data_IF_598036972821
#
_entry.id   IF_598036972821
#
_cell.length_a   1.000
_cell.length_b   1.000
_cell.length_c   1.000
_cell.angle_alpha   90.00
_cell.angle_beta   90.00
_cell.angle_gamma   90.00
#
_symmetry.space_group_name_H-M   'P 1'
#
loop_
_entity.id
_entity.type
_entity.pdbx_description
1 polymer ?
#
# COMPACT_ATOMS: atom_id res chain seq x y z
N UNK A 1 9.77 8.65 17.32
CA UNK A 1 9.96 7.09 16.65
C UNK A 1 10.01 7.25 15.07
N UNK A 2 10.52 5.93 14.73
CA UNK A 2 10.81 6.02 13.28
C UNK A 2 10.51 4.44 13.20
N UNK A 3 9.62 4.35 12.24
CA UNK A 3 9.28 2.95 11.38
C UNK A 3 10.19 2.61 10.39
N UNK A 4 10.58 1.34 10.05
CA UNK A 4 11.22 0.71 9.26
C UNK A 4 10.91 -0.28 8.43
N UNK A 5 11.07 -0.21 7.34
CA UNK A 5 10.39 -1.47 6.40
C UNK A 5 11.70 -2.66 6.73
N UNK A 6 11.70 -3.72 6.15
CA UNK A 6 12.81 -5.05 5.67
C UNK A 6 13.54 -4.24 4.35
N UNK A 7 14.81 -4.09 4.57
CA UNK A 7 15.63 -3.87 2.94
C UNK A 7 15.06 -4.60 2.12
N UNK A 8 15.20 -3.57 0.93
CA UNK A 8 14.28 -4.23 -0.51
C UNK A 8 15.05 -5.54 -0.81
N UNK A 9 13.90 -6.54 -1.34
CA UNK A 9 13.78 -7.31 -1.56
C UNK A 9 13.70 -8.91 -0.69
N UNK A 10 14.10 -8.56 0.83
CA UNK A 10 14.48 -9.53 1.56
C UNK A 10 12.76 -9.84 2.21
N UNK A 11 11.83 -9.18 2.09
CA UNK A 11 10.47 -10.01 2.18
C UNK A 11 10.20 -11.06 1.09
N UNK A 12 10.02 -10.56 0.22
CA UNK A 12 10.16 -11.40 -1.24
C UNK A 12 11.23 -12.81 -0.97
N UNK A 13 12.54 -12.61 -0.28
CA UNK A 13 13.80 -13.97 -0.25
C UNK A 13 12.92 -14.62 0.55
N UNK A 14 12.45 -14.25 2.06
CA UNK A 14 11.96 -14.53 3.06
C UNK A 14 10.82 -15.61 2.97
N UNK A 15 9.53 -15.14 1.82
CA UNK A 15 8.00 -15.86 1.62
C UNK A 15 9.20 -17.02 0.72
N UNK A 16 9.91 -16.73 -0.67
CA UNK A 16 10.34 -17.74 -1.53
C UNK A 16 11.08 -18.99 -1.03
N UNK A 17 12.13 -18.81 0.56
CA UNK A 17 12.53 -19.91 1.21
C UNK A 17 11.83 -20.39 1.53
N UNK A 18 10.25 -19.76 2.29
CA UNK A 18 9.19 -20.40 2.92
C UNK A 18 8.70 -21.29 2.21
N UNK A 19 8.39 -21.17 1.06
CA UNK A 19 7.37 -21.89 0.03
C UNK A 19 8.40 -22.88 -0.52
N UNK A 20 9.79 -23.25 -0.26
CA UNK A 20 10.62 -23.83 -0.96
C UNK A 20 10.31 -25.28 0.16
N UNK A 21 10.46 -25.29 1.53
CA UNK A 21 10.17 -25.90 2.16
C UNK A 21 8.54 -26.21 1.85
N UNK A 22 7.87 -25.42 1.89
CA UNK A 22 6.40 -25.87 1.39
C UNK A 22 5.63 -25.18 1.13
N UNK A 23 5.19 -25.29 -0.18
CA UNK A 23 4.37 -25.03 -1.20
C UNK A 23 2.70 -24.16 -0.91
N UNK A 24 2.54 -25.05 0.26
CA UNK A 24 1.18 -24.94 0.78
C UNK A 24 1.56 -24.24 2.32
N UNK A 25 2.39 -23.58 2.93
CA UNK A 25 2.68 -23.38 4.21
C UNK A 25 1.55 -22.17 4.50
N UNK A 26 1.33 -22.28 5.74
CA UNK A 26 -0.25 -21.81 6.16
C UNK A 26 0.92 -19.97 6.00
N UNK A 27 -0.36 -19.34 5.69
CA UNK A 27 0.01 -17.86 6.07
C UNK A 27 0.75 -17.45 7.22
N UNK A 28 0.44 -17.85 8.60
CA UNK A 28 0.46 -17.65 10.01
C UNK A 28 2.16 -18.49 10.20
N UNK A 29 2.46 -19.37 9.12
CA UNK A 29 4.24 -19.49 9.37
C UNK A 29 4.88 -18.16 8.22
N UNK A 30 4.45 -17.60 7.34
CA UNK A 30 4.53 -16.47 6.44
C UNK A 30 4.84 -15.52 7.18
N UNK A 31 3.81 -15.00 8.11
CA UNK A 31 3.82 -13.89 8.75
C UNK A 31 4.73 -14.15 9.91
N UNK A 32 4.93 -15.06 10.58
CA UNK A 32 6.79 -14.80 11.52
C UNK A 32 8.01 -14.91 11.14
N UNK A 33 7.62 -15.60 9.39
CA UNK A 33 8.97 -15.54 8.75
C UNK A 33 9.64 -14.08 8.20
N UNK A 34 8.20 -13.17 7.56
CA UNK A 34 8.30 -11.95 7.16
C UNK A 34 8.97 -11.05 8.17
N UNK A 35 8.03 -11.15 9.42
CA UNK A 35 8.53 -10.20 10.31
C UNK A 35 9.92 -9.83 10.70
N UNK A 36 10.79 -11.22 10.58
CA UNK A 36 12.18 -11.21 11.01
C UNK A 36 12.90 -10.36 9.82
N UNK A 37 12.27 -9.72 8.97
CA UNK A 37 13.08 -8.79 8.22
C UNK A 37 12.78 -7.46 8.30
N UNK A 38 11.72 -6.85 8.98
CA UNK A 38 11.51 -6.15 9.39
C UNK A 38 11.94 -5.85 11.08
N UNK A 39 12.64 -7.04 11.93
CA UNK A 39 12.92 -6.94 13.02
C UNK A 39 14.37 -6.32 12.75
N UNK A 40 15.22 -7.32 11.83
CA UNK A 40 16.40 -7.13 11.24
C UNK A 40 16.55 -5.98 11.03
N UNK A 41 16.17 -5.17 9.87
CA UNK A 41 15.75 -3.66 9.72
C UNK A 41 15.88 -2.30 11.17
N UNK A 42 15.04 -3.18 11.89
CA UNK A 42 14.64 -2.67 13.46
C UNK A 42 15.94 -2.16 14.33
N UNK A 43 16.88 -3.51 14.10
CA UNK A 43 18.09 -3.66 14.92
C UNK A 43 19.10 -3.09 14.46
N UNK A 44 19.09 -2.95 13.17
CA UNK A 44 20.15 -2.42 12.33
C UNK A 44 20.25 -0.86 12.55
N UNK A 45 18.86 -0.72 12.51
CA UNK A 45 19.06 0.73 12.48
C UNK A 45 19.00 1.37 13.74
N UNK A 46 18.84 0.60 14.99
CA UNK A 46 19.03 0.78 15.96
C UNK A 46 20.96 0.98 16.17
N UNK A 47 21.27 -0.05 16.13
CA UNK A 47 22.75 -0.41 16.45
C UNK A 47 23.49 1.19 15.45
N UNK A 48 22.78 1.44 14.07
CA UNK A 48 23.63 2.62 13.61
C UNK A 48 23.16 4.06 14.43
N UNK A 49 22.14 4.45 15.16
CA UNK A 49 21.74 5.57 15.87
C UNK A 49 22.47 5.62 17.28
N UNK A 50 22.79 4.44 17.50
CA UNK A 50 23.58 3.98 19.44
C UNK A 50 24.67 4.41 18.64
N UNK A 51 25.20 3.84 17.60
CA UNK A 51 26.63 4.11 17.23
C UNK A 51 27.35 5.48 17.03
N UNK A 52 26.06 6.98 16.78
CA UNK A 52 26.49 8.14 17.03
C UNK A 52 26.64 8.72 18.33
N UNK A 53 26.28 7.62 19.79
CA UNK A 53 25.88 8.23 20.51
C UNK A 53 24.63 8.38 21.33
N UNK A 54 22.98 8.07 20.65
CA UNK A 54 22.33 8.92 20.37
C UNK A 54 21.45 7.06 21.27
N UNK A 55 20.51 7.50 22.55
CA UNK A 55 19.66 6.38 23.09
C UNK A 55 19.19 5.85 22.49
N UNK A 56 19.13 4.69 21.58
CA UNK A 56 17.86 4.24 20.84
C UNK A 56 17.60 2.84 21.21
N UNK A 57 16.30 2.81 21.20
CA UNK A 57 15.70 1.02 21.37
C UNK A 57 15.22 0.39 20.05
N UNK A 58 15.01 -0.89 19.57
CA UNK A 58 14.05 -1.14 18.69
C UNK A 58 13.23 -1.80 19.36
N UNK A 59 11.75 -1.81 18.79
CA UNK A 59 10.59 -2.62 19.55
C UNK A 59 10.03 -3.34 18.58
N UNK A 60 9.46 -4.39 18.49
CA UNK A 60 8.46 -5.19 17.49
C UNK A 60 6.93 -5.79 17.69
N UNK A 61 6.46 -6.60 16.83
CA UNK A 61 5.05 -6.93 17.05
C UNK A 61 4.56 -7.55 18.61
N UNK A 62 5.75 -8.15 19.34
CA UNK A 62 5.52 -8.09 20.70
C UNK A 62 4.84 -7.17 21.42
N UNK A 63 6.02 -6.06 21.77
CA UNK A 63 6.07 -4.69 22.19
C UNK A 63 5.45 -3.22 21.58
N UNK A 64 5.17 -3.56 20.48
CA UNK A 64 5.08 -2.58 19.69
C UNK A 64 3.26 -2.14 20.28
N UNK A 65 2.48 -2.45 21.10
CA UNK A 65 1.17 -2.67 21.50
C UNK A 65 0.16 -2.27 20.31
N UNK A 66 0.50 -3.07 19.36
CA UNK A 66 -0.26 -3.50 18.16
C UNK A 66 -1.39 -4.87 18.35
N UNK A 67 -2.48 -4.50 18.44
CA UNK A 67 -3.34 -6.31 18.30
C UNK A 67 -4.10 -5.96 16.99
N UNK A 68 -4.16 -7.42 16.65
CA UNK A 68 -5.46 -7.82 15.31
C UNK A 68 -6.36 -8.96 15.51
N UNK A 69 -6.25 -9.23 14.71
CA UNK A 69 -7.23 -10.24 14.42
C UNK A 69 -6.27 -11.14 13.86
N UNK A 70 -6.45 -12.67 13.94
CA UNK A 70 -5.94 -13.65 12.81
C UNK A 70 -5.64 -14.07 11.52
N UNK A 71 -6.56 -13.19 10.93
CA UNK A 71 -6.25 -13.13 9.22
C UNK A 71 -4.67 -12.65 8.71
N UNK A 72 -4.08 -14.13 8.96
CA UNK A 72 -2.54 -13.72 8.89
C UNK A 72 -2.35 -13.66 7.38
N UNK A 73 -1.27 -12.94 7.07
CA UNK A 73 -1.12 -12.05 5.46
C UNK A 73 -1.26 -10.82 5.94
N UNK A 74 -2.55 -10.29 6.23
CA UNK A 74 -3.48 -9.46 5.83
C UNK A 74 -4.03 -8.85 7.16
N UNK A 75 -3.75 -9.05 8.37
CA UNK A 75 -4.21 -8.95 9.21
C UNK A 75 -4.87 -7.37 9.80
N UNK A 76 -5.76 -7.20 10.13
CA UNK A 76 -6.38 -5.87 10.75
C UNK A 76 -6.50 -5.17 12.21
N UNK A 77 -5.99 -4.35 12.25
CA UNK A 77 -5.88 -3.84 13.66
C UNK A 77 -7.00 -3.54 14.19
N UNK A 78 -7.19 -4.28 15.48
CA UNK A 78 -8.34 -4.19 16.29
C UNK A 78 -7.95 -3.41 17.30
N UNK A 79 -6.91 -3.02 18.35
CA UNK A 79 -6.82 -2.15 19.20
C UNK A 79 -5.18 -1.98 18.89
N UNK A 80 -5.27 -0.56 19.59
CA UNK A 80 -3.50 0.13 19.89
C UNK A 80 -3.54 0.31 21.27
N UNK A 81 -2.04 0.34 22.09
CA UNK A 81 -1.63 0.22 23.27
C UNK A 81 -0.28 1.49 23.39
N UNK A 82 -0.74 2.95 23.45
CA UNK A 82 0.32 3.34 23.30
C UNK A 82 1.40 3.49 24.83
N UNK A 83 1.17 2.80 25.86
CA UNK A 83 1.82 2.38 26.71
C UNK A 83 3.34 1.99 26.55
N UNK A 84 3.78 0.95 25.83
CA UNK A 84 4.81 0.39 24.96
C UNK A 84 5.83 1.45 25.09
N UNK A 85 5.49 2.14 23.94
CA UNK A 85 6.39 3.13 23.32
C UNK A 85 6.24 4.21 23.88
N UNK A 86 5.67 4.51 24.77
CA UNK A 86 5.90 5.83 25.62
C UNK A 86 6.65 5.20 26.84
N UNK A 87 6.59 4.19 27.67
CA UNK A 87 7.61 3.59 28.16
C UNK A 87 8.97 3.76 27.57
N UNK A 88 9.45 3.68 26.32
CA UNK A 88 10.52 3.44 26.15
C UNK A 88 10.98 4.63 25.34
N UNK A 89 10.24 5.70 25.19
CA UNK A 89 10.78 6.97 25.53
C UNK A 89 10.77 7.53 26.41
N UNK A 90 10.88 7.19 27.42
CA UNK A 90 11.13 7.59 28.96
C UNK A 90 12.87 7.34 29.03
N UNK A 91 12.81 6.41 28.92
CA UNK A 91 14.44 5.65 28.91
C UNK A 91 15.68 6.38 27.64
N UNK A 92 14.35 6.32 26.10
CA UNK A 92 15.80 6.70 25.10
C UNK A 92 15.13 7.67 24.15
N UNK A 93 16.22 8.47 23.70
CA UNK A 93 15.43 9.48 22.92
C UNK A 93 15.12 8.85 21.46
N UNK A 94 15.34 7.66 20.69
CA UNK A 94 14.39 7.21 19.84
C UNK A 94 14.07 5.99 19.73
N UNK A 95 12.60 5.75 19.67
CA UNK A 95 12.47 4.35 19.30
C UNK A 95 12.14 4.00 17.98
N UNK A 96 12.57 3.01 17.88
CA UNK A 96 12.23 2.05 16.08
C UNK A 96 11.42 1.26 16.03
N UNK A 97 10.86 1.19 15.34
CA UNK A 97 9.62 0.58 15.44
C UNK A 97 9.60 -0.57 14.27
N UNK A 98 10.01 -1.86 14.00
CA UNK A 98 9.83 -2.94 12.88
C UNK A 98 8.61 -2.73 12.27
N UNK A 99 8.11 -2.46 11.25
CA UNK A 99 6.93 -2.06 10.61
C UNK A 99 6.08 -3.49 10.16
N UNK A 100 4.86 -3.31 9.79
CA UNK A 100 3.94 -3.93 8.80
C UNK A 100 3.60 -5.66 9.97
N UNK A 101 4.21 -5.72 11.18
CA UNK A 101 3.81 -6.10 12.31
C UNK A 101 3.29 -5.87 13.53
N UNK A 102 2.48 -7.04 14.30
CA UNK A 102 1.91 -7.18 15.27
C UNK A 102 1.61 -8.37 15.66
N UNK A 103 0.85 -8.52 16.92
CA UNK A 103 0.12 -9.68 17.63
C UNK A 103 -1.48 -9.58 17.75
N UNK A 104 -1.75 -10.83 17.57
CA UNK A 104 -2.97 -11.48 17.42
C UNK A 104 -3.95 -11.74 18.94
N UNK A 105 -4.91 -11.70 18.96
CA UNK A 105 -5.42 -12.33 20.21
C UNK A 105 -4.69 -13.69 21.30
N UNK A 106 -3.97 -14.27 20.33
CA UNK A 106 -3.27 -15.60 21.14
C UNK A 106 -1.76 -15.09 21.24
N UNK A 107 -1.44 -14.29 20.80
CA UNK A 107 0.07 -13.45 21.02
C UNK A 107 1.09 -13.94 19.85
N UNK A 108 0.46 -14.49 18.67
CA UNK A 108 1.58 -15.13 17.65
C UNK A 108 1.34 -13.32 16.44
N UNK A 109 2.63 -13.71 16.06
CA UNK A 109 3.06 -12.42 15.30
C UNK A 109 2.20 -12.44 13.88
N UNK A 110 1.52 -11.56 13.74
CA UNK A 110 0.84 -10.95 12.58
C UNK A 110 1.69 -9.94 12.02
N UNK A 111 1.29 -10.32 10.05
CA UNK A 111 1.68 -9.28 9.27
C UNK A 111 0.28 -8.43 8.98
N UNK A 112 0.66 -7.21 8.31
CA UNK A 112 -0.74 -6.24 8.32
C UNK A 112 -0.92 -6.61 6.84
N UNK A 113 -0.10 -7.30 6.19
CA UNK A 113 -0.18 -7.25 4.82
C UNK A 113 1.05 -6.54 3.70
N UNK A 114 1.03 -6.43 2.76
CA UNK A 114 2.23 -5.95 1.72
C UNK A 114 2.40 -4.72 1.96
N UNK A 115 3.29 -4.16 2.14
CA UNK A 115 3.76 -2.45 1.86
C UNK A 115 2.89 -1.51 3.13
N UNK A 116 2.54 -2.55 4.31
CA UNK A 116 2.17 -2.04 5.46
C UNK A 116 2.78 -1.20 6.51
N UNK A 117 3.87 -0.95 6.30
CA UNK A 117 4.70 -0.26 7.04
C UNK A 117 4.20 1.05 7.57
N UNK A 118 3.70 1.88 6.41
CA UNK A 118 2.94 2.77 6.10
C UNK A 118 2.04 2.99 7.20
N UNK A 119 1.13 1.76 7.17
CA UNK A 119 -0.08 1.72 8.17
C UNK A 119 0.37 1.56 9.60
N UNK A 120 1.76 0.66 9.48
CA UNK A 120 2.39 1.05 11.05
C UNK A 120 2.46 2.35 11.61
N UNK A 121 3.44 2.89 10.76
CA UNK A 121 3.69 4.61 11.41
C UNK A 121 2.45 5.49 11.63
N UNK A 122 1.37 5.12 10.93
CA UNK A 122 0.22 6.07 10.78
C UNK A 122 -0.47 5.57 12.12
N UNK A 123 -0.35 4.16 12.49
CA UNK A 123 -0.94 3.63 13.80
C UNK A 123 -0.36 4.07 15.24
N UNK A 124 0.89 4.21 14.83
CA UNK A 124 1.91 4.42 16.19
C UNK A 124 1.42 6.10 16.07
N UNK A 125 1.26 7.07 14.71
CA UNK A 125 1.60 8.42 14.88
C UNK A 125 -0.17 8.61 16.01
N UNK A 126 -1.49 7.80 15.14
CA UNK A 126 -2.44 8.03 15.67
C UNK A 126 -2.89 7.59 17.63
N UNK A 127 -2.08 6.53 18.25
CA UNK A 127 -2.04 5.89 19.33
C UNK A 127 -1.29 6.76 20.28
N UNK A 128 -0.17 7.45 19.70
CA UNK A 128 -0.04 8.70 20.36
C UNK A 128 -0.20 10.15 20.82
N UNK A 129 -0.88 10.59 20.17
CA UNK A 129 -2.13 11.66 19.53
C UNK A 129 -1.49 12.60 19.09
N UNK A 130 -0.52 11.80 17.79
CA UNK A 130 0.24 12.82 16.72
C UNK A 130 -0.93 13.01 15.64
N UNK A 131 -0.73 14.03 15.12
CA UNK A 131 -2.09 14.20 14.10
C UNK A 131 -1.41 14.43 12.98
N UNK A 132 0.11 14.38 12.43
CA UNK A 132 1.35 13.64 11.72
C UNK A 132 1.80 13.09 11.18
N UNK A 133 1.98 11.90 9.96
CA UNK A 133 3.01 11.13 10.49
C UNK A 133 3.83 11.56 8.97
N UNK A 134 5.26 10.92 8.84
CA UNK A 134 6.03 11.82 7.47
C UNK A 134 6.55 10.44 7.21
N UNK A 135 6.26 9.80 5.85
CA UNK A 135 6.47 8.94 5.07
C UNK A 135 7.10 8.75 4.08
N UNK A 136 8.62 8.83 4.24
CA UNK A 136 9.76 8.66 3.67
C UNK A 136 9.89 7.22 2.46
N UNK A 137 10.24 7.66 1.16
CA UNK A 137 10.33 6.82 -0.29
C UNK A 137 11.01 7.31 -0.95
N UNK A 138 11.56 6.46 -1.92
CA UNK A 138 12.11 6.92 -3.42
C UNK A 138 11.89 8.20 -4.14
N UNK A 139 10.33 8.50 -3.84
CA UNK A 139 9.80 9.50 -4.75
C UNK A 139 9.41 10.51 -3.53
N UNK A 140 9.20 11.61 -4.13
CA UNK A 140 9.35 12.69 -3.18
C UNK A 140 7.10 12.80 -2.80
N UNK A 141 6.77 12.08 -3.50
CA UNK A 141 5.02 12.00 -3.08
C UNK A 141 4.43 11.43 -3.91
N UNK A 142 3.37 12.03 -3.99
CA UNK A 142 1.63 11.22 -5.28
C UNK A 142 2.35 12.34 -6.80
N UNK A 143 2.02 11.68 -7.74
CA UNK A 143 2.17 12.43 -9.16
C UNK A 143 0.81 12.05 -9.76
N UNK A 144 0.50 13.21 -10.70
CA UNK A 144 -0.58 12.71 -11.55
C UNK A 144 -0.25 11.80 -12.63
N UNK A 145 0.25 10.95 -12.96
CA UNK A 145 0.94 9.79 -13.30
C UNK A 145 1.99 9.06 -12.71
N UNK A 146 2.13 7.93 -13.44
CA UNK A 146 3.95 7.16 -12.85
C UNK A 146 5.04 8.07 -13.43
N UNK A 147 5.33 8.35 -13.01
CA UNK A 147 6.42 9.18 -13.72
C UNK A 147 7.50 9.02 -13.97
N UNK A 148 7.89 7.53 -14.23
CA UNK A 148 8.53 6.51 -15.20
C UNK A 148 7.79 6.27 -16.40
N UNK A 149 6.26 6.15 -16.07
CA UNK A 149 5.95 6.04 -17.34
C UNK A 149 5.62 6.84 -18.29
N UNK A 150 4.86 8.37 -17.59
CA UNK A 150 4.49 9.23 -18.28
C UNK A 150 5.26 10.78 -18.17
N UNK A 151 6.41 11.20 -18.88
CA UNK A 151 7.27 12.32 -19.00
C UNK A 151 6.53 13.49 -18.16
N UNK A 152 5.28 13.77 -18.67
CA UNK A 152 4.83 15.07 -18.22
C UNK A 152 3.85 14.82 -16.63
N UNK A 153 4.35 13.36 -15.84
CA UNK A 153 3.39 13.70 -14.82
C UNK A 153 4.24 14.63 -13.58
N UNK A 154 3.00 15.33 -13.59
CA UNK A 154 3.41 16.48 -12.29
C UNK A 154 3.40 15.48 -10.66
N UNK A 155 4.00 16.50 -9.87
CA UNK A 155 3.72 16.25 -8.26
C UNK A 155 2.89 17.30 -7.80
N UNK A 156 1.88 16.57 -7.20
CA UNK A 156 0.66 16.84 -6.57
C UNK A 156 0.58 17.28 -5.32
N UNK A 157 0.93 18.48 -4.54
CA UNK A 157 1.29 19.17 -3.59
C UNK A 157 0.59 18.45 -2.63
N UNK A 158 -1.01 19.06 -2.73
CA UNK A 158 -1.84 18.48 -1.70
C UNK A 158 -2.76 17.28 -2.47
N UNK A 159 -3.06 16.45 -1.77
CA UNK A 159 -4.96 15.62 -2.30
C UNK A 159 -5.10 15.36 -1.02
N UNK A 160 -6.33 14.91 -1.07
CA UNK A 160 -7.74 14.67 -0.13
C UNK A 160 -6.92 13.12 0.08
N UNK A 161 -7.44 12.53 1.59
CA UNK A 161 -7.44 10.75 2.32
C UNK A 161 -8.47 10.21 1.00
N UNK A 162 -9.88 10.53 -0.01
CA UNK A 162 -10.23 9.50 -0.56
C UNK A 162 -10.01 10.00 -2.19
N UNK A 163 -9.07 10.63 -2.54
CA UNK A 163 -8.55 11.06 -3.78
C UNK A 163 -7.45 9.88 -3.69
N UNK A 164 -6.62 10.02 -3.03
CA UNK A 164 -5.47 9.26 -2.27
C UNK A 164 -5.96 7.88 -2.15
N UNK A 165 -6.89 7.75 -1.74
CA UNK A 165 -7.37 5.70 -1.07
C UNK A 165 -7.97 5.39 -3.07
N UNK A 166 -8.58 6.18 -3.76
CA UNK A 166 -8.74 5.70 -4.95
C UNK A 166 -7.90 5.63 -6.21
N UNK A 167 -6.24 6.49 -5.95
CA UNK A 167 -5.12 6.37 -6.75
C UNK A 167 -4.67 5.26 -5.92
N UNK A 168 -4.43 4.85 -5.00
CA UNK A 168 -4.10 3.43 -4.43
C UNK A 168 -4.57 2.52 -4.78
N UNK A 169 -5.60 1.84 -4.63
CA UNK A 169 -7.12 0.92 -5.00
C UNK A 169 -6.77 0.63 -6.46
N UNK A 170 -6.10 1.48 -7.12
CA UNK A 170 -6.61 1.48 -8.90
C UNK A 170 -5.19 0.97 -9.67
N UNK A 171 -3.83 1.48 -8.42
CA UNK A 171 -2.52 0.50 -8.75
C UNK A 171 -1.34 1.54 -8.38
N UNK A 172 -2.14 2.57 -7.70
CA UNK A 172 -1.09 4.02 -7.36
C UNK A 172 -0.17 3.09 -6.00
N UNK A 173 1.17 2.99 -6.36
CA UNK A 173 1.94 2.17 -5.35
C UNK A 173 2.87 3.07 -4.45
N UNK A 174 2.35 4.67 -4.31
CA UNK A 174 3.06 5.51 -3.46
C UNK A 174 2.81 5.58 -1.86
N UNK A 175 1.13 5.32 -1.89
CA UNK A 175 1.34 4.60 -0.51
C UNK A 175 0.35 3.55 -0.50
N UNK A 176 -0.04 2.74 0.82
CA UNK A 176 -0.75 2.00 0.82
C UNK A 176 -2.39 2.45 1.25
N UNK A 177 -3.30 1.50 0.34
CA UNK A 177 -4.58 2.27 0.67
C UNK A 177 -5.35 2.04 1.85
N UNK A 178 -4.70 0.92 2.86
CA UNK A 178 -5.63 0.95 4.00
C UNK A 178 -4.49 1.61 5.23
N UNK A 179 -3.40 2.16 4.95
CA UNK A 179 -2.84 3.09 5.76
C UNK A 179 -3.26 4.94 5.45
N UNK A 180 -4.07 5.21 3.85
CA UNK A 180 -4.52 6.25 3.60
C UNK A 180 -5.95 6.20 4.54
N UNK A 181 -6.73 4.99 4.46
CA UNK A 181 -8.33 5.16 5.15
C UNK A 181 -7.55 5.15 6.29
N UNK A 182 -6.66 4.24 7.45
CA UNK A 182 -6.42 4.39 9.03
C UNK A 182 -6.54 6.10 8.95
N UNK A 183 -5.49 6.60 8.32
CA UNK A 183 -4.87 8.48 8.79
C UNK A 183 -6.57 8.86 8.35
N UNK A 184 -7.45 9.13 7.10
CA UNK A 184 -8.48 9.58 7.52
C UNK A 184 -9.49 9.09 8.53
N UNK A 185 -9.83 7.98 8.64
CA UNK A 185 -10.54 7.90 10.44
C UNK A 185 -9.91 8.21 11.42
N UNK A 186 -8.63 8.64 11.54
CA UNK A 186 -7.85 8.80 13.08
C UNK A 186 -7.25 10.28 12.61
N UNK A 187 -7.44 11.36 11.94
CA UNK A 187 -6.96 12.36 11.45
C UNK A 187 -5.75 12.84 11.24
N UNK A 188 -4.97 11.68 11.26
CA UNK A 188 -3.54 11.98 11.17
C UNK A 188 -3.04 12.28 9.28
N UNK A 189 -2.57 13.37 9.27
CA UNK A 189 -2.29 13.73 7.70
C UNK A 189 -1.06 12.96 7.59
N UNK A 190 -0.56 12.94 5.99
CA UNK A 190 0.27 11.83 5.81
C UNK A 190 1.17 13.06 5.15
N UNK A 191 2.26 13.45 5.57
CA UNK A 191 3.80 14.22 4.82
C UNK A 191 4.63 13.50 3.90
N UNK A 192 4.41 13.26 2.70
CA UNK A 192 5.12 12.04 1.71
C UNK A 192 6.67 12.93 1.81
N UNK A 193 7.39 12.59 1.70
CA UNK A 193 9.30 12.70 2.04
C UNK A 193 9.72 11.94 0.77
N UNK A 194 11.36 12.38 0.67
CA UNK A 194 11.98 11.82 -0.12
C UNK A 194 13.40 12.04 0.77
N UNK A 195 14.54 11.41 0.92
CA UNK A 195 15.56 11.05 1.40
C UNK A 195 16.93 11.26 0.42
N UNK A 196 17.32 12.53 -0.46
CA UNK A 196 18.56 12.57 -1.41
C UNK A 196 19.31 12.98 -0.45
N UNK A 197 20.83 12.61 -1.34
CA UNK A 197 22.06 13.30 -1.23
C UNK A 197 22.07 14.72 -0.86
N UNK A 198 21.28 15.64 -1.18
CA UNK A 198 21.38 17.20 -1.16
C UNK A 198 20.18 17.39 -0.13
N UNK A 199 19.46 16.31 0.55
CA UNK A 199 18.95 16.66 1.75
C UNK A 199 17.26 15.93 1.54
N UNK A 200 17.05 16.73 2.39
CA UNK A 200 15.22 16.11 2.61
C UNK A 200 14.10 16.75 1.39
N UNK A 201 13.51 16.67 0.93
CA UNK A 201 12.31 16.94 -0.02
C UNK A 201 11.09 16.27 0.46
N UNK A 202 10.08 17.54 0.97
CA UNK A 202 8.69 17.61 1.48
C UNK A 202 7.85 17.59 -0.10
N UNK A 203 7.26 16.89 -0.50
CA UNK A 203 6.50 16.90 -1.63
C UNK A 203 4.91 16.69 -1.22
N UNK A 204 4.40 16.17 -1.31
CA UNK A 204 2.94 15.67 -0.81
C UNK A 204 2.39 15.73 0.24
N UNK A 205 1.52 16.30 0.43
CA UNK A 205 1.01 16.52 1.36
C UNK A 205 -0.96 15.62 1.58
N UNK A 206 -1.29 14.59 2.04
CA UNK A 206 -2.43 14.08 2.06
C UNK A 206 -3.11 14.73 3.49
N UNK A 207 -4.47 14.87 3.14
CA UNK A 207 -5.02 15.76 4.21
C UNK A 207 -6.36 15.76 4.06
N UNK A 208 -7.52 16.20 4.53
CA UNK A 208 -8.79 16.30 4.26
C UNK A 208 -9.51 17.02 3.04
N UNK A 209 -8.49 17.15 2.11
CA UNK A 209 -8.44 18.66 1.20
C UNK A 209 -8.02 18.35 0.02
N UNK A 210 -7.86 18.70 -1.21
CA UNK A 210 -7.31 18.89 -2.32
C UNK A 210 -7.94 17.65 -3.00
N UNK A 211 -8.12 18.08 -4.47
CA UNK A 211 -8.69 17.19 -5.28
C UNK A 211 -7.55 17.51 -6.92
N UNK A 212 -7.23 15.60 -7.13
CA UNK A 212 -6.09 15.48 -8.18
C UNK A 212 -6.89 14.67 -9.21
N UNK A 213 -6.89 15.00 -10.30
CA UNK A 213 -6.98 14.14 -11.20
C UNK A 213 -5.77 13.33 -11.82
N UNK A 214 -5.79 12.01 -12.05
CA UNK A 214 -4.84 11.31 -12.27
C UNK A 214 -4.60 10.01 -13.07
N UNK A 215 -3.87 9.43 -13.69
CA UNK A 215 -3.89 8.19 -14.33
C UNK A 215 -2.82 7.39 -13.93
N UNK A 216 -3.79 6.18 -13.55
CA UNK A 216 -2.81 4.96 -12.74
C UNK A 216 -2.59 3.72 -13.73
N UNK A 217 -1.40 3.33 -13.79
CA UNK A 217 -1.32 1.73 -14.73
C UNK A 217 -1.21 0.60 -13.49
N UNK A 218 -1.54 -0.18 -13.58
CA UNK A 218 -1.45 -1.26 -12.89
C UNK A 218 -1.52 -2.64 -13.79
N UNK A 219 -0.15 -3.47 -13.72
CA UNK A 219 0.51 -4.35 -14.16
C UNK A 219 0.35 -5.87 -13.62
N UNK A 220 0.14 -6.67 -15.00
CA UNK A 220 -0.01 -7.61 -14.75
C UNK A 220 -1.10 -8.40 -13.65
N UNK A 221 -2.71 -7.56 -13.45
CA UNK A 221 -3.73 -7.70 -13.13
C UNK A 221 -4.27 -8.76 -13.68
N UNK A 222 -4.63 -9.82 -12.36
CA UNK A 222 -5.48 -11.44 -12.83
C UNK A 222 -6.97 -10.89 -12.74
N UNK A 223 -6.91 -11.16 -14.45
CA UNK A 223 -8.86 -10.70 -15.14
C UNK A 223 -9.45 -12.16 -15.14
N UNK A 224 -10.59 -11.78 -14.24
CA UNK A 224 -12.09 -12.97 -14.30
C UNK A 224 -13.18 -12.97 -15.37
N UNK A 225 -13.36 -13.46 -15.81
CA UNK A 225 -14.86 -13.33 -16.48
C UNK A 225 -15.58 -14.25 -15.31
N UNK A 226 -16.95 -13.02 -15.89
CA UNK A 226 -18.09 -14.02 -14.94
C UNK A 226 -19.25 -14.47 -16.28
N UNK A 227 -19.96 -15.34 -16.06
CA UNK A 227 -20.99 -16.00 -17.33
C UNK A 227 -21.92 -14.97 -16.89
N UNK A 228 -22.25 -14.69 -15.67
CA UNK A 228 -23.19 -13.56 -15.51
C UNK A 228 -23.12 -12.09 -14.64
N UNK A 229 -23.89 -11.05 -14.54
CA UNK A 229 -24.00 -10.16 -13.95
C UNK A 229 -23.96 -10.64 -12.33
N UNK A 230 -24.75 -10.79 -12.29
CA UNK A 230 -25.03 -12.05 -10.62
C UNK A 230 -24.12 -12.26 -10.08
N UNK A 231 -23.31 -13.36 -10.81
CA UNK A 231 -21.83 -13.54 -10.45
C UNK A 231 -20.60 -12.84 -10.58
N UNK A 232 -20.39 -11.45 -11.32
CA UNK A 232 -19.45 -10.87 -11.01
C UNK A 232 -20.28 -10.44 -9.44
N UNK A 233 -21.59 -9.52 -9.27
CA UNK A 233 -21.29 -8.59 -8.35
C UNK A 233 -21.67 -9.62 -6.72
N UNK A 234 -21.73 -11.19 -6.85
CA UNK A 234 -21.22 -11.61 -5.57
C UNK A 234 -19.97 -12.09 -5.77
N UNK A 235 -18.64 -11.70 -6.47
CA UNK A 235 -17.60 -12.45 -6.68
C UNK A 235 -16.83 -10.40 -5.98
N UNK A 236 -17.38 -9.76 -6.61
CA UNK A 236 -16.69 -8.38 -5.65
C UNK A 236 -17.45 -8.27 -4.53
N UNK A 237 -18.70 -9.07 -4.11
CA UNK A 237 -18.86 -8.49 -2.34
C UNK A 237 -18.51 -9.49 -1.76
N UNK A 238 -17.77 -10.75 -2.05
CA UNK A 238 -17.34 -11.28 -1.42
C UNK A 238 -15.52 -10.76 -1.34
N UNK A 239 -15.44 -10.57 -2.61
CA UNK A 239 -13.62 -9.84 -2.40
C UNK A 239 -14.00 -8.51 -1.35
N UNK A 240 -14.96 -7.99 -1.35
CA UNK A 240 -15.07 -6.70 -0.78
C UNK A 240 -15.23 -6.64 0.79
N UNK A 241 -15.88 -7.99 1.19
CA UNK A 241 -15.81 -8.56 2.54
C UNK A 241 -14.85 -8.64 3.39
N UNK A 242 -14.01 -8.89 2.51
CA UNK A 242 -12.38 -9.18 3.26
C UNK A 242 -11.60 -7.56 2.82
N UNK A 243 -12.14 -6.56 2.33
CA UNK A 243 -11.43 -5.25 2.13
C UNK A 243 -10.45 -5.68 0.64
N UNK A 244 -10.70 -6.64 0.16
CA UNK A 244 -10.14 -7.01 -1.82
C UNK A 244 -10.53 -6.00 -2.41
N UNK A 245 -9.52 -5.22 -2.84
CA UNK A 245 -9.84 -4.16 -4.15
C UNK A 245 -9.94 -5.05 -5.55
N UNK A 246 -10.94 -5.25 -5.99
CA UNK A 246 -11.46 -5.81 -7.30
C UNK A 246 -12.40 -4.49 -7.93
N UNK A 247 -12.08 -4.10 -9.50
CA UNK A 247 -12.98 -3.99 -10.39
C UNK A 247 -13.29 -4.56 -11.36
N UNK A 248 -14.98 -3.97 -11.24
CA UNK A 248 -15.78 -4.62 -12.21
C UNK A 248 -15.47 -3.86 -13.87
N UNK A 249 -15.40 -4.31 -14.43
CA UNK A 249 -15.06 -3.17 -16.09
C UNK A 249 -15.84 -4.07 -17.36
N UNK A 250 -16.67 -3.46 -17.93
CA UNK A 250 -17.62 -4.43 -18.94
C UNK A 250 -16.35 -3.99 -20.37
N UNK A 251 -15.98 -5.21 -20.75
CA UNK A 251 -15.55 -5.10 -21.95
C UNK A 251 -16.38 -5.53 -23.31
N UNK A 252 -16.21 -5.66 -24.56
CA UNK A 252 -16.95 -5.65 -24.94
C UNK A 252 -17.62 -7.09 -25.64
N UNK A 253 -17.01 -8.16 -25.32
CA UNK A 253 -17.02 -9.32 -24.71
C UNK A 253 -18.00 -10.09 -23.58
N UNK A 254 -18.00 -9.06 -22.35
CA UNK A 254 -18.93 -9.45 -20.88
C UNK A 254 -18.41 -8.65 -20.17
N UNK A 255 -18.66 -9.08 -18.75
CA UNK A 255 -18.22 -8.42 -17.45
C UNK A 255 -17.22 -9.26 -17.22
N UNK A 256 -15.74 -8.63 -16.80
CA UNK A 256 -14.63 -8.67 -16.49
C UNK A 256 -14.57 -8.63 -14.57
N UNK A 257 -13.43 -9.02 -13.83
CA UNK A 257 -12.75 -8.99 -12.59
C UNK A 257 -11.39 -8.71 -12.86
N UNK A 258 -11.19 -7.52 -12.08
CA UNK A 258 -9.59 -7.16 -12.23
C UNK A 258 -9.31 -7.22 -11.04
N UNK A 259 -8.47 -8.25 -9.90
CA UNK A 259 -8.24 -7.74 -8.88
C UNK A 259 -6.80 -7.32 -8.35
N UNK A 260 -6.99 -6.00 -7.86
CA UNK A 260 -5.40 -5.27 -7.69
C UNK A 260 -5.08 -5.18 -6.77
N UNK A 261 -5.67 -5.53 -5.91
CA UNK A 261 -4.54 -5.83 -4.50
C UNK A 261 -5.05 -7.31 -3.55
N UNK A 262 -3.93 -7.76 -2.94
CA UNK A 262 -4.12 -9.07 -2.15
C UNK A 262 -4.06 -9.99 -3.06
N UNK A 263 -3.72 -9.94 -4.27
CA UNK A 263 -4.20 -11.00 -5.32
C UNK A 263 -3.67 -12.27 -4.85
N UNK A 264 -2.63 -12.97 -3.94
CA UNK A 264 -2.46 -14.57 -3.37
C UNK A 264 -3.66 -14.78 -2.68
N UNK A 265 -4.15 -14.09 -1.81
CA UNK A 265 -5.48 -13.86 -0.81
C UNK A 265 -6.95 -14.42 -1.53
N UNK A 266 -7.03 -13.57 -2.78
CA UNK A 266 -8.21 -13.21 -3.57
C UNK A 266 -7.87 -14.36 -4.51
N UNK A 267 -7.21 -14.84 -4.88
CA UNK A 267 -7.16 -16.03 -5.34
C UNK A 267 -7.25 -17.36 -5.04
N UNK A 268 -7.00 -17.56 -3.63
CA UNK A 268 -7.14 -18.83 -2.65
C UNK A 268 -8.53 -18.40 -2.52
N UNK A 269 -9.43 -16.90 -2.17
CA UNK A 269 -11.16 -17.10 -1.98
C UNK A 269 -11.78 -17.27 -3.31
N UNK A 270 -11.46 -16.97 -4.38
CA UNK A 270 -11.94 -17.28 -5.60
C UNK A 270 -11.97 -19.05 -5.83
N UNK A 271 -10.86 -19.58 -5.45
CA UNK A 271 -10.83 -21.30 -5.30
C UNK A 271 -11.68 -22.09 -4.51
N UNK A 272 -12.03 -21.23 -3.74
CA UNK A 272 -12.85 -21.53 -2.42
C UNK A 272 -14.44 -21.36 -2.97
N UNK A 273 -14.81 -20.67 -3.44
CA UNK A 273 -15.77 -20.07 -4.15
C UNK A 273 -17.23 -20.48 -4.72
N UNK A 274 -18.26 -21.02 -4.56
CA UNK A 274 -19.35 -22.19 -5.68
C UNK A 274 -19.24 -21.58 -6.85
N UNK A 275 -19.04 -19.82 -7.11
CA UNK A 275 -18.78 -19.77 -8.24
C UNK A 275 -17.25 -20.00 -8.82
N UNK A 276 -17.15 -20.38 -10.16
CA UNK A 276 -16.37 -20.78 -10.92
C UNK A 276 -15.82 -19.40 -11.93
N UNK A 277 -15.42 -17.81 -11.48
CA UNK A 277 -15.57 -17.54 -12.72
C UNK A 277 -13.51 -17.71 -13.36
N UNK A 278 -14.14 -17.51 -14.54
CA UNK A 278 -13.45 -18.24 -15.73
C UNK A 278 -11.88 -16.94 -15.68
N UNK A 279 -10.62 -17.69 -15.15
CA UNK A 279 -9.47 -16.79 -15.57
C UNK A 279 -9.17 -16.64 -16.92
N UNK A 280 -8.73 -15.40 -17.27
CA UNK A 280 -8.69 -15.31 -18.79
C UNK A 280 -7.35 -14.38 -19.14
N UNK A 281 -6.59 -14.54 -17.77
CA UNK A 281 -4.71 -14.21 -17.58
C UNK A 281 -4.70 -12.85 -16.89
N UNK A 282 -3.30 -12.38 -17.19
CA UNK A 282 -2.90 -11.19 -16.58
C UNK A 282 -3.11 -10.33 -17.67
N UNK A 283 -3.82 -8.93 -17.01
CA UNK A 283 -3.73 -7.80 -18.00
C UNK A 283 -3.20 -6.50 -17.59
N UNK A 284 -3.19 -5.80 -18.47
CA UNK A 284 -2.86 -4.07 -17.53
C UNK A 284 -4.28 -3.27 -17.53
N UNK A 285 -4.14 -2.83 -16.80
CA UNK A 285 -5.13 -2.02 -15.99
C UNK A 285 -4.85 -0.25 -16.16
N UNK A 286 -5.73 0.59 -17.09
CA UNK A 286 -5.48 1.72 -17.15
C UNK A 286 -6.56 2.55 -16.38
N UNK A 287 -6.56 3.09 -15.31
CA UNK A 287 -7.30 3.67 -14.62
C UNK A 287 -7.25 5.44 -14.69
N UNK A 288 -8.21 6.05 -15.31
CA UNK A 288 -8.65 7.60 -15.59
C UNK A 288 -9.15 7.75 -14.07
N UNK A 289 -9.01 8.74 -13.10
CA UNK A 289 -9.25 9.33 -12.57
C UNK A 289 -9.48 10.53 -12.31
N UNK A 290 -10.96 11.05 -12.27
CA UNK A 290 -11.53 12.36 -12.18
C UNK A 290 -12.42 12.54 -11.26
N UNK A 291 -12.51 13.84 -10.54
CA UNK A 291 -13.62 13.76 -9.60
C UNK A 291 -14.78 13.60 -9.56
N UNK A 292 -15.21 13.40 -11.02
CA UNK A 292 -16.53 13.03 -11.20
C UNK A 292 -16.70 11.71 -11.95
N UNK A 293 -15.60 11.52 -12.22
CA UNK A 293 -15.34 10.17 -13.51
C UNK A 293 -14.57 9.09 -13.41
N UNK A 294 -15.05 7.90 -12.80
CA UNK A 294 -13.91 6.79 -12.74
C UNK A 294 -13.53 5.85 -14.16
N UNK A 295 -12.94 5.92 -15.04
CA UNK A 295 -12.48 4.89 -16.10
C UNK A 295 -11.66 4.00 -16.17
N UNK A 296 -12.27 2.71 -16.68
CA UNK A 296 -10.64 1.93 -16.10
C UNK A 296 -10.79 0.73 -17.52
N UNK A 297 -9.93 0.75 -17.82
CA UNK A 297 -9.34 0.35 -19.30
C UNK A 297 -8.49 -0.92 -18.95
N UNK A 298 -8.97 -2.13 -19.57
CA UNK A 298 -8.47 -3.41 -19.53
C UNK A 298 -7.56 -3.38 -20.91
N UNK A 299 -6.04 -3.64 -20.95
CA UNK A 299 -5.38 -3.75 -21.93
C UNK A 299 -4.27 -4.51 -21.94
N UNK A 300 -4.28 -5.86 -22.89
CA UNK A 300 -3.70 -6.62 -22.51
C UNK A 300 -1.95 -6.80 -23.02
N UNK A 301 -1.68 -5.42 -24.09
CA UNK A 301 -0.59 -5.37 -24.12
C UNK A 301 0.19 -4.42 -22.65
N UNK A 302 1.46 -3.71 -22.76
CA UNK A 302 1.87 -3.09 -21.88
C UNK A 302 2.02 -1.88 -22.54
N UNK A 303 2.93 -1.56 -23.60
CA UNK A 303 3.27 -0.38 -24.35
C UNK A 303 2.11 0.00 -24.68
N UNK A 304 0.80 -0.85 -24.82
CA UNK A 304 -0.08 0.02 -25.19
C UNK A 304 -0.84 0.90 -24.18
N UNK A 305 -0.51 -0.12 -23.15
CA UNK A 305 -1.35 0.75 -21.59
C UNK A 305 -0.41 2.08 -21.11
N UNK A 306 1.05 2.00 -21.44
CA UNK A 306 1.72 3.20 -20.97
C UNK A 306 1.30 4.02 -22.27
N UNK A 307 1.28 3.72 -23.41
CA UNK A 307 0.47 5.06 -24.40
C UNK A 307 -1.07 5.56 -24.04
N UNK A 308 -1.76 4.69 -23.97
CA UNK A 308 -2.87 5.11 -23.33
C UNK A 308 -2.95 5.59 -22.68
N UNK A 309 -2.33 5.72 -21.31
CA UNK A 309 -1.55 6.58 -20.35
C UNK A 309 -1.26 8.21 -20.36
N UNK A 310 -0.15 7.84 -21.38
CA UNK A 310 -0.27 9.26 -21.76
C UNK A 310 -0.92 9.69 -22.52
N UNK A 311 -1.80 9.43 -23.27
CA UNK A 311 -2.57 10.11 -24.25
C UNK A 311 -3.60 10.94 -23.31
N UNK A 312 -4.24 9.74 -21.74
CA UNK A 312 -5.14 10.08 -21.16
C UNK A 312 -4.11 11.33 -20.36
N UNK A 313 -2.87 11.17 -19.68
CA UNK A 313 -2.35 12.26 -19.23
C UNK A 313 -2.07 13.83 -19.88
N UNK A 314 -2.22 13.67 -20.92
CA UNK A 314 -2.05 15.08 -22.03
C UNK A 314 -3.25 15.47 -22.12
N UNK A 315 -4.08 15.04 -21.82
CA UNK A 315 -5.86 15.20 -22.19
C UNK A 315 -6.31 16.08 -20.89
N UNK A 316 -5.81 15.63 -19.63
CA UNK A 316 -5.73 15.74 -18.07
C UNK A 316 -5.18 16.78 -18.18
N UNK A 317 -3.42 17.02 -18.51
CA UNK A 317 -2.58 17.84 -18.15
C UNK A 317 -2.48 18.00 -19.33
N UNK A 318 -3.19 19.07 -20.74
CA UNK A 318 -2.26 19.54 -21.90
C UNK A 318 -1.28 20.57 -20.94
N UNK A 319 0.04 20.46 -21.83
CA UNK A 319 1.20 21.15 -22.17
C UNK A 319 0.53 22.50 -22.42
N UNK A 320 1.32 23.42 -21.18
CA UNK A 320 0.78 25.13 -21.62
C UNK A 320 1.64 25.76 -22.96
N UNK A 321 0.50 25.80 -23.98
CA UNK A 321 0.59 26.53 -25.02
C UNK A 321 1.41 27.61 -25.05
N UNK A 322 2.74 27.71 -25.49
CA UNK A 322 3.25 28.74 -25.21
C UNK A 322 4.06 29.65 -23.42
N UNK A 323 4.68 29.04 -23.24
CA UNK A 323 5.91 29.77 -22.72
C UNK A 323 6.87 29.47 -23.23
N UNK A 324 7.86 31.12 -23.29
CA UNK A 324 8.92 30.97 -24.47
C UNK A 324 9.96 30.12 -23.32
N UNK A 325 11.05 29.41 -24.02
CA UNK A 325 11.98 29.32 -23.86
C UNK A 325 12.71 29.87 -22.87
N UNK A 326 13.37 29.59 -21.89
CA UNK A 326 14.06 30.82 -20.83
C UNK A 326 15.64 29.51 -20.93
#
# INVERSE_FOLDING_TARGET
VAVVSAMSGTTCNLKAVMLDVNKQASPSNLDGALATGEMLSASLLEAAISRLGIPAISLNGYSLGIRTNSDFGRASIKSVDPTPILAALQEHHVVVAAGAQAIDQSGRLTFLGRNSSDLSAIAIASMLGEHTCEIYSDVPGVYTADPYLVAGAQLIPEISYRAMLQMSRHGAKVLHHRAVHYAETHNVTIVCKSLTSDGVITGTIVTGHGNARSVTVAREIPVFSCATLEECDNLCALLARHDINAIRVEDGHGVVICIVSDIDFALRLVALSDTVPVFIGSKNVVTELDSSVLRVHVVGDYDRAIALARQIHERMYPAAVGAPSR
#
